data_IF_122049144493
#
_entry.id   IF_122049144493
#
_cell.length_a   1.000
_cell.length_b   1.000
_cell.length_c   1.000
_cell.angle_alpha   90.00
_cell.angle_beta   90.00
_cell.angle_gamma   90.00
#
_symmetry.space_group_name_H-M   'P 1'
#
loop_
_entity.id
_entity.type
_entity.pdbx_description
1 polymer ?
#
# COMPACT_ATOMS: atom_id res chain seq x y z
N UNK A 1 -8.95 0.69 -1.28
CA UNK A 1 -8.97 2.41 -1.40
C UNK A 1 -9.67 2.97 -0.12
N UNK A 2 -11.14 2.73 -0.12
CA UNK A 2 -11.69 3.71 1.10
C UNK A 2 -11.21 3.02 2.36
N UNK A 3 -10.61 1.77 2.40
CA UNK A 3 -9.65 1.61 4.08
C UNK A 3 -8.59 2.41 4.02
N UNK A 4 -8.10 2.84 3.39
CA UNK A 4 -6.54 3.78 3.22
C UNK A 4 -6.80 5.50 3.37
N UNK A 5 -7.81 5.75 4.22
CA UNK A 5 -7.84 6.61 4.54
C UNK A 5 -7.49 7.52 6.00
N UNK A 6 -6.42 8.77 6.07
CA UNK A 6 -6.56 9.37 7.20
C UNK A 6 -7.36 8.95 8.05
N UNK A 7 -6.91 8.46 9.49
CA UNK A 7 -8.34 8.67 10.98
C UNK A 7 -8.14 7.81 10.88
N UNK A 8 -8.30 5.94 10.52
CA UNK A 8 -8.69 4.73 10.79
C UNK A 8 -7.58 3.85 10.77
N UNK A 9 -6.59 3.61 11.46
CA UNK A 9 -5.60 2.57 11.80
C UNK A 9 -5.00 2.12 10.91
N UNK A 10 -5.24 2.19 9.46
CA UNK A 10 -4.76 1.68 7.94
C UNK A 10 -3.40 3.00 7.39
N UNK A 11 -2.62 2.49 7.21
CA UNK A 11 -1.47 2.69 6.77
C UNK A 11 -1.68 3.43 5.50
N UNK A 12 -1.28 5.13 5.14
CA UNK A 12 -1.46 5.77 4.13
C UNK A 12 -0.13 6.10 3.91
N UNK A 13 0.57 6.15 4.76
CA UNK A 13 2.05 6.71 4.17
C UNK A 13 2.87 5.37 4.21
N UNK A 14 4.37 5.93 3.38
CA UNK A 14 5.20 4.81 2.91
C UNK A 14 6.02 5.07 4.00
N UNK A 15 5.94 4.04 5.44
CA UNK A 15 7.33 4.33 6.23
C UNK A 15 6.93 3.42 6.78
N UNK A 16 8.47 3.30 7.82
CA UNK A 16 8.46 2.16 9.23
C UNK A 16 8.85 2.08 10.03
N UNK A 17 7.98 1.73 10.87
CA UNK A 17 8.35 1.97 12.57
C UNK A 17 9.07 0.55 13.11
N UNK A 18 9.35 1.08 14.44
CA UNK A 18 9.42 -0.36 15.56
C UNK A 18 8.41 -0.53 16.55
N UNK A 19 7.48 0.49 16.58
CA UNK A 19 6.63 0.17 17.41
C UNK A 19 5.28 0.73 16.82
N UNK A 20 5.30 1.89 15.78
CA UNK A 20 4.10 2.79 15.72
C UNK A 20 3.54 1.86 14.64
N UNK A 21 2.01 1.97 15.12
CA UNK A 21 0.84 1.43 14.50
C UNK A 21 0.10 2.03 13.66
N UNK A 22 0.53 3.25 12.99
CA UNK A 22 0.23 3.87 11.86
C UNK A 22 0.81 3.83 10.80
N UNK A 23 2.56 3.23 10.49
CA UNK A 23 2.94 2.79 9.69
C UNK A 23 2.51 2.07 8.69
N UNK A 24 3.33 2.13 7.36
CA UNK A 24 2.93 0.30 6.45
C UNK A 24 3.70 -0.57 6.68
N UNK A 25 4.86 -0.21 6.93
CA UNK A 25 5.88 -1.43 7.46
C UNK A 25 5.69 -1.57 9.14
N UNK A 26 5.79 -2.58 10.12
CA UNK A 26 6.18 -2.51 11.58
C UNK A 26 6.75 -3.58 11.71
N UNK A 27 7.98 -3.09 12.29
CA UNK A 27 8.62 -4.13 12.96
C UNK A 27 8.75 -4.76 14.63
N UNK A 28 7.80 -5.18 15.05
CA UNK A 28 7.65 -5.72 16.49
C UNK A 28 9.26 -5.61 17.28
N UNK A 29 9.12 -5.23 18.38
CA UNK A 29 10.40 -4.79 19.26
C UNK A 29 10.52 -6.26 19.61
N UNK A 30 11.91 -6.67 19.63
CA UNK A 30 12.82 -7.88 19.59
C UNK A 30 12.69 -8.07 21.06
N UNK A 31 12.51 -9.61 21.26
CA UNK A 31 12.41 -9.82 22.85
C UNK A 31 13.88 -10.87 23.02
N UNK A 32 14.87 -10.59 24.06
CA UNK A 32 16.31 -11.78 23.98
C UNK A 32 15.26 -13.27 24.54
N UNK A 33 15.68 -14.16 23.56
CA UNK A 33 15.23 -15.37 23.84
C UNK A 33 13.64 -16.06 23.22
N UNK A 34 13.53 -15.18 22.16
CA UNK A 34 12.50 -15.14 21.04
C UNK A 34 12.85 -14.99 19.66
N UNK A 35 14.02 -15.38 19.28
CA UNK A 35 14.53 -14.71 17.85
C UNK A 35 13.89 -15.44 16.54
N UNK A 36 12.97 -16.37 16.99
CA UNK A 36 11.99 -16.93 15.83
C UNK A 36 10.79 -16.04 15.86
N UNK A 37 10.57 -15.18 16.59
CA UNK A 37 9.43 -14.08 16.60
C UNK A 37 9.85 -13.45 15.93
N UNK A 38 10.82 -12.60 15.23
CA UNK A 38 11.75 -11.50 14.93
C UNK A 38 10.99 -11.58 13.35
N UNK A 39 10.01 -10.32 12.89
CA UNK A 39 9.44 -10.45 11.93
C UNK A 39 9.09 -9.04 11.32
N UNK A 40 8.89 -8.96 10.03
CA UNK A 40 8.24 -7.45 9.67
C UNK A 40 6.95 -7.45 9.34
N UNK A 41 5.94 -6.63 10.09
CA UNK A 41 4.68 -6.74 9.26
C UNK A 41 4.51 -5.66 8.55
N UNK A 42 3.57 -6.12 7.13
CA UNK A 42 3.06 -5.40 6.25
C UNK A 42 2.04 -5.01 6.52
N UNK A 43 1.44 -3.82 6.72
CA UNK A 43 0.00 -3.79 6.94
C UNK A 43 -1.14 -3.00 6.46
N UNK A 44 -1.04 -2.77 4.79
CA UNK A 44 -1.76 -2.45 3.53
C UNK A 44 -2.48 -3.03 2.57
N UNK A 45 -1.73 -4.44 2.93
CA UNK A 45 -2.90 -5.63 2.49
C UNK A 45 -4.26 -5.73 3.34
N UNK A 46 -5.22 -5.95 2.76
CA UNK A 46 -6.58 -6.54 2.94
C UNK A 46 -6.97 -7.49 2.65
N UNK A 47 -8.11 -8.12 3.36
CA UNK A 47 -8.84 -9.53 2.83
C UNK A 47 -9.31 -9.36 1.58
N UNK A 48 -9.86 -8.76 0.68
CA UNK A 48 -9.99 -8.92 -0.42
C UNK A 48 -8.90 -9.49 -1.42
N UNK A 49 -7.81 -9.17 -0.99
CA UNK A 49 -6.45 -9.21 -2.20
C UNK A 49 -6.59 -11.03 -2.34
N UNK A 50 -6.52 -11.18 -3.23
CA UNK A 50 -5.84 -12.97 -3.57
C UNK A 50 -4.82 -13.44 -2.38
N UNK A 51 -4.56 -13.90 -1.74
CA UNK A 51 -3.74 -14.47 -0.63
C UNK A 51 -1.96 -14.96 -1.40
N UNK A 52 -2.34 -15.79 -2.29
CA UNK A 52 -1.58 -16.12 -3.69
C UNK A 52 -0.53 -15.26 -4.43
N UNK A 53 -1.36 -14.58 -4.98
CA UNK A 53 -0.72 -13.24 -5.80
C UNK A 53 -0.06 -12.21 -4.87
N UNK A 54 -0.54 -11.69 -3.82
CA UNK A 54 -0.45 -10.98 -2.73
C UNK A 54 1.51 -11.32 -2.22
N UNK A 55 1.27 -12.41 -1.83
CA UNK A 55 2.46 -13.09 -0.82
C UNK A 55 3.46 -13.51 -2.15
N UNK A 56 3.44 -13.90 -3.00
CA UNK A 56 4.28 -13.96 -4.33
C UNK A 56 5.00 -12.74 -4.36
N UNK A 57 3.96 -11.62 -4.54
CA UNK A 57 4.58 -10.18 -4.97
C UNK A 57 5.62 -9.71 -3.47
N UNK A 58 4.90 -9.82 -2.44
CA UNK A 58 5.17 -9.87 -1.27
C UNK A 58 7.14 -10.07 -0.94
N UNK A 59 7.15 -11.30 -1.53
CA UNK A 59 8.58 -12.55 -1.38
C UNK A 59 9.43 -11.71 -2.28
N UNK A 60 8.80 -10.98 -3.71
CA UNK A 60 9.67 -10.98 -4.90
C UNK A 60 10.10 -9.56 -4.13
N UNK A 61 9.43 -9.05 -3.78
CA UNK A 61 9.75 -7.36 -3.25
C UNK A 61 11.17 -7.59 -2.34
N UNK A 62 10.86 -8.28 -1.16
CA UNK A 62 11.77 -8.70 -0.34
C UNK A 62 13.28 -9.42 -0.60
N UNK A 63 13.16 -10.35 -1.23
CA UNK A 63 13.97 -10.73 -2.13
C UNK A 63 14.72 -10.16 -3.08
N UNK A 64 14.22 -9.20 -3.38
CA UNK A 64 15.03 -8.18 -4.93
C UNK A 64 15.63 -7.24 -3.45
N UNK A 65 15.02 -7.06 -2.54
CA UNK A 65 15.80 -5.72 -1.99
C UNK A 65 16.87 -5.72 -0.86
N UNK A 66 16.69 -7.57 -0.73
CA UNK A 66 17.89 -8.14 -0.21
C UNK A 66 19.26 -8.26 -1.48
N UNK A 67 18.69 -8.86 -2.79
CA UNK A 67 19.94 -9.21 -3.59
C UNK A 67 20.70 -8.00 -4.23
N UNK A 68 19.67 -7.04 -4.09
CA UNK A 68 20.13 -5.76 -4.80
C UNK A 68 20.91 -4.62 -3.68
N UNK A 69 21.11 -4.78 -2.36
CA UNK A 69 21.08 -4.36 -1.94
C UNK A 69 20.62 -2.58 -1.57
N UNK A 70 19.34 -2.69 -1.51
CA UNK A 70 18.49 -1.49 -1.73
C UNK A 70 18.82 -0.60 -0.31
N UNK A 71 19.49 0.85 -0.38
CA UNK A 71 19.08 1.15 0.46
C UNK A 71 17.77 1.22 1.36
N UNK A 72 17.64 1.31 2.72
CA UNK A 72 17.01 1.40 4.02
C UNK A 72 16.80 2.41 4.46
N UNK A 73 15.80 3.66 4.49
CA UNK A 73 15.46 4.70 5.29
C UNK A 73 15.80 4.15 6.86
N UNK A 74 15.73 5.49 7.28
CA UNK A 74 15.69 5.49 8.98
C UNK A 74 14.56 5.53 8.88
N UNK A 75 14.19 4.58 10.47
CA UNK A 75 12.92 4.31 10.69
C UNK A 75 12.26 5.52 11.12
N UNK A 76 10.81 5.69 11.16
CA UNK A 76 9.89 6.91 11.37
C UNK A 76 9.81 6.70 13.07
N UNK A 77 10.37 7.63 13.61
CA UNK A 77 10.27 7.81 14.94
C UNK A 77 9.43 8.57 15.64
N UNK A 78 8.54 9.29 14.53
CA UNK A 78 7.41 10.36 14.95
C UNK A 78 5.78 9.78 14.30
N UNK A 79 4.87 10.27 14.90
CA UNK A 79 3.29 9.95 14.27
C UNK A 79 3.27 10.36 13.09
N UNK A 80 3.51 10.07 11.96
CA UNK A 80 3.25 10.43 10.38
C UNK A 80 2.06 11.33 10.49
N UNK A 81 1.02 10.76 10.87
CA UNK A 81 -0.30 11.49 10.98
C UNK A 81 -0.34 12.63 11.71
N UNK A 82 0.25 13.18 12.66
CA UNK A 82 0.74 14.87 13.45
C UNK A 82 1.27 15.50 12.23
N UNK A 83 2.37 15.04 11.46
CA UNK A 83 3.48 15.72 10.39
C UNK A 83 2.46 16.22 9.25
N UNK A 84 2.92 17.72 9.42
CA UNK A 84 2.96 18.67 8.24
C UNK A 84 3.59 17.84 6.92
N UNK A 85 2.94 18.25 6.07
CA UNK A 85 2.98 17.94 4.33
C UNK A 85 4.42 18.11 4.07
N UNK A 86 4.66 19.55 4.36
CA UNK A 86 6.21 19.68 4.32
C UNK A 86 7.11 19.01 5.28
N UNK A 87 7.35 18.37 6.67
CA UNK A 87 7.62 17.60 7.01
C UNK A 87 7.94 16.10 6.73
N UNK A 88 7.08 15.69 6.22
CA UNK A 88 6.65 14.44 5.01
C UNK A 88 7.62 14.67 3.98
N UNK A 89 7.58 15.81 3.80
CA UNK A 89 8.43 15.71 2.03
C UNK A 89 9.89 16.01 2.33
N UNK A 90 10.11 16.60 3.46
CA UNK A 90 11.68 16.78 4.17
C UNK A 90 12.21 15.10 4.24
N UNK A 91 11.52 14.42 5.29
CA UNK A 91 11.72 12.82 5.22
C UNK A 91 11.51 12.04 3.95
N UNK A 92 11.27 12.58 2.96
CA UNK A 92 11.21 11.50 2.35
C UNK A 92 9.81 10.57 1.75
N UNK A 93 8.83 10.84 2.90
CA UNK A 93 8.07 10.00 2.99
C UNK A 93 6.61 10.64 1.75
N UNK A 94 6.27 9.28 1.37
CA UNK A 94 5.31 9.09 0.00
C UNK A 94 4.51 8.94 0.19
N UNK A 95 3.19 8.56 -0.67
CA UNK A 95 1.72 8.38 -0.01
C UNK A 95 1.48 7.01 -1.11
N UNK A 96 0.59 6.17 -0.36
CA UNK A 96 0.00 5.39 -0.98
C UNK A 96 -0.70 5.69 -2.28
N UNK A 97 -1.48 4.81 -3.03
CA UNK A 97 -1.91 5.77 -4.17
C UNK A 97 -3.15 5.21 -3.64
N UNK A 98 -4.09 6.76 -3.60
CA UNK A 98 -5.56 6.73 -2.93
C UNK A 98 -6.98 5.86 -3.70
N UNK A 99 -6.40 5.43 -4.99
CA UNK A 99 -7.13 4.76 -5.56
C UNK A 99 -6.98 3.70 -6.26
N UNK A 100 -8.14 2.86 -7.00
CA UNK A 100 -7.80 1.41 -7.70
C UNK A 100 -6.83 2.38 -9.35
N UNK A 101 -7.15 3.16 -9.75
CA UNK A 101 -6.53 3.54 -11.16
C UNK A 101 -5.39 3.97 -11.02
N UNK A 102 -4.71 4.59 -9.99
CA UNK A 102 -3.59 5.04 -9.44
C UNK A 102 -2.79 4.33 -9.24
N UNK A 103 -3.28 2.96 -8.78
CA UNK A 103 -2.20 1.79 -8.34
C UNK A 103 -2.39 0.59 -9.32
N UNK A 104 -3.27 0.93 -10.33
CA UNK A 104 -3.36 0.22 -11.64
C UNK A 104 -1.58 1.08 -12.66
N UNK A 105 -2.32 2.07 -12.78
CA UNK A 105 -1.29 2.58 -13.26
C UNK A 105 0.13 2.64 -12.87
N UNK A 106 0.93 2.92 -11.42
CA UNK A 106 2.18 1.94 -10.82
C UNK A 106 2.43 1.02 -11.50
N UNK A 107 1.61 0.31 -11.00
CA UNK A 107 1.52 -1.39 -11.12
C UNK A 107 1.68 -1.47 -13.09
N UNK A 108 1.35 -1.01 -13.93
CA UNK A 108 1.38 -1.13 -15.45
C UNK A 108 2.90 -0.88 -15.72
N UNK A 109 3.73 0.02 -15.27
CA UNK A 109 4.99 0.45 -14.74
C UNK A 109 6.37 -0.09 -14.05
N UNK A 110 5.44 -1.59 -13.67
CA UNK A 110 6.25 -2.05 -12.66
C UNK A 110 7.22 -3.42 -12.88
N UNK A 111 8.27 -3.67 -13.60
CA UNK A 111 9.11 -4.64 -13.68
C UNK A 111 9.11 -5.42 -12.69
N UNK A 112 9.67 -5.34 -11.43
CA UNK A 112 8.89 -6.54 -10.25
C UNK A 112 7.98 -7.18 -10.44
N UNK A 113 6.95 -6.40 -10.59
CA UNK A 113 5.83 -6.64 -10.55
C UNK A 113 5.65 -7.73 -11.66
N UNK A 114 5.61 -7.50 -12.53
CA UNK A 114 5.60 -8.38 -13.94
C UNK A 114 7.01 -9.42 -14.11
N UNK A 115 7.69 -9.73 -13.28
CA UNK A 115 8.41 -10.36 -13.15
C UNK A 115 7.86 -11.74 -12.12
N UNK A 116 7.38 -10.97 -10.94
CA UNK A 116 6.98 -11.84 -10.18
C UNK A 116 5.92 -12.06 -10.60
N UNK A 117 4.63 -12.12 -10.77
CA UNK A 117 3.65 -12.62 -11.63
C UNK A 117 3.50 -13.54 -12.84
N UNK A 118 4.80 -13.02 -13.45
CA UNK A 118 4.80 -13.81 -15.16
C UNK A 118 3.88 -12.96 -15.88
N UNK A 119 4.28 -13.08 -17.01
CA UNK A 119 3.17 -11.85 -18.52
C UNK A 119 1.97 -12.04 -18.44
N UNK A 120 1.90 -13.27 -18.46
CA UNK A 120 0.17 -13.88 -18.66
C UNK A 120 -0.77 -13.63 -17.36
N UNK A 121 -0.19 -13.51 -15.95
CA UNK A 121 -0.88 -13.10 -14.89
C UNK A 121 -1.20 -12.27 -14.77
N UNK A 122 0.11 -11.18 -15.07
CA UNK A 122 0.29 -9.44 -15.00
C UNK A 122 -0.67 -9.13 -15.66
N UNK A 123 -0.82 -9.09 -17.30
CA UNK A 123 -1.88 -8.77 -18.16
C UNK A 123 -3.17 -9.09 -17.84
N UNK A 124 -3.36 -10.24 -17.20
CA UNK A 124 -5.00 -10.12 -16.87
C UNK A 124 -5.18 -9.99 -15.80
N UNK A 125 -4.65 -9.54 -14.62
CA UNK A 125 -4.70 -9.07 -13.37
C UNK A 125 -5.14 -7.42 -14.03
N UNK A 126 -3.93 -6.65 -14.49
CA UNK A 126 -4.45 -5.17 -14.74
C UNK A 126 -5.50 -5.20 -15.52
N UNK A 127 -5.41 -5.98 -16.63
CA UNK A 127 -7.20 -5.76 -17.29
C UNK A 127 -8.41 -6.14 -16.69
N UNK A 128 -8.27 -6.85 -15.91
CA UNK A 128 -9.58 -7.07 -15.17
C UNK A 128 -9.59 -5.86 -13.86
N UNK A 129 -8.53 -5.43 -13.44
CA UNK A 129 -8.83 -4.13 -12.70
C UNK A 129 -8.98 -3.34 -13.30
N UNK A 130 -8.84 -2.67 -14.51
CA UNK A 130 -9.45 -1.68 -15.60
C UNK A 130 -10.96 -2.01 -15.46
N UNK A 131 -11.23 -3.13 -15.89
CA UNK A 131 -13.13 -3.51 -15.81
C UNK A 131 -13.08 -3.23 -14.71
N UNK A 132 -12.92 -3.64 -13.60
CA UNK A 132 -13.52 -3.12 -12.24
C UNK A 132 -13.58 -1.54 -12.34
N UNK A 133 -12.40 -1.35 -12.14
CA UNK A 133 -12.55 0.00 -12.02
C UNK A 133 -13.39 1.17 -13.10
N UNK A 134 -13.79 0.99 -14.68
CA UNK A 134 -14.31 1.41 -15.44
C UNK A 134 -15.50 1.32 -14.64
N UNK A 135 -16.55 0.03 -14.15
CA UNK A 135 -17.68 -0.02 -13.76
C UNK A 135 -17.81 0.97 -12.41
N UNK A 136 -16.80 1.27 -11.87
CA UNK A 136 -17.23 1.70 -10.29
C UNK A 136 -17.60 3.47 -10.14
N UNK A 137 -16.52 3.71 -11.29
CA UNK A 137 -16.15 4.97 -11.78
C UNK A 137 -17.69 5.40 -12.83
N UNK A 138 -18.23 4.49 -13.52
CA UNK A 138 -19.52 4.70 -13.83
C UNK A 138 -20.76 4.84 -13.26
N UNK A 139 -20.87 4.56 -11.64
CA UNK A 139 -21.92 4.54 -11.04
C UNK A 139 -22.10 5.75 -10.30
N UNK A 140 -23.75 6.33 -10.12
CA UNK A 140 -24.16 7.59 -9.53
C UNK A 140 -24.36 7.00 -8.30
N UNK A 141 -23.32 7.83 -7.47
CA UNK A 141 -23.71 6.99 -5.69
C UNK A 141 -24.81 7.90 -5.00
N UNK A 142 -24.97 7.59 -3.98
CA UNK A 142 -26.23 8.08 -3.24
C UNK A 142 -26.07 9.58 -2.51
N UNK A 143 -24.25 9.69 -2.22
CA UNK A 143 -24.19 10.59 -1.95
C UNK A 143 -24.09 11.88 -3.02
N UNK A 144 -23.08 11.06 -3.91
CA UNK A 144 -23.56 12.47 -4.89
C UNK A 144 -25.38 12.63 -5.36
N UNK A 145 -26.27 12.12 -5.64
CA UNK A 145 -27.32 12.22 -5.15
C UNK A 145 -28.13 13.05 -4.16
N UNK A 146 -27.44 12.60 -2.68
CA UNK A 146 -27.56 14.05 -1.92
C UNK A 146 -27.18 15.13 -1.87
N UNK A 147 -26.41 15.29 -2.35
CA UNK A 147 -25.25 16.41 -2.23
C UNK A 147 -25.28 17.22 -3.50
N UNK A 148 -25.75 17.03 -4.73
CA UNK A 148 -26.07 17.51 -6.14
C UNK A 148 -27.37 17.78 -6.35
N UNK A 149 -28.34 16.78 -6.32
CA UNK A 149 -29.59 16.96 -6.49
C UNK A 149 -30.52 17.71 -6.29
N UNK A 150 -30.47 18.11 -4.50
CA UNK A 150 -31.21 19.28 -4.12
C UNK A 150 -30.65 20.73 -4.57
N UNK A 151 -29.52 20.93 -4.99
CA UNK A 151 -28.86 22.30 -5.88
C UNK A 151 -29.37 22.39 -6.70
N UNK A 152 -29.96 21.39 -7.50
CA UNK A 152 -29.98 21.71 -8.97
C UNK A 152 -31.79 21.97 -9.23
#
# INVERSE_FOLDING_TARGET
YKRLVPGYEAPIYISWALRNRSDLIRVPHYKPGKEKATRVELRSPDPACNPYLAFAVMLACGLEGIEKEYPLEDPVERNVYEMTEAEREALGIQVLPENLHEAILLAEQSDLLRRALGDHVFEKLIENKKIEWNRFKAQVTTWELEEYLPVL
#
